data_IF_903934807354
#
_entry.id   IF_903934807354
#
_cell.length_a   1.000
_cell.length_b   1.000
_cell.length_c   1.000
_cell.angle_alpha   90.00
_cell.angle_beta   90.00
_cell.angle_gamma   90.00
#
_symmetry.space_group_name_H-M   'P 1'
#
loop_
_entity.id
_entity.type
_entity.pdbx_description
1 polymer ?
#
# COMPACT_ATOMS: atom_id res chain seq x y z
N UNK A 1 -1.22 24.16 22.97
CA UNK A 1 -2.64 24.38 22.83
C UNK A 1 -2.98 23.65 21.54
N UNK A 2 -3.30 22.24 21.64
CA UNK A 2 -3.37 21.31 20.59
C UNK A 2 -4.24 21.17 19.73
N UNK A 3 -4.48 21.53 18.47
CA UNK A 3 -5.43 21.57 17.25
C UNK A 3 -6.18 20.01 17.33
N UNK A 4 -6.95 19.88 17.16
CA UNK A 4 -8.00 18.46 17.81
C UNK A 4 -8.09 17.64 16.53
N UNK A 5 -7.71 16.59 16.88
CA UNK A 5 -8.04 15.67 15.47
C UNK A 5 -9.04 16.36 14.31
N UNK A 6 -10.32 16.75 14.82
CA UNK A 6 -11.57 17.60 13.94
C UNK A 6 -10.73 19.16 13.55
N UNK A 7 -10.29 19.57 13.60
CA UNK A 7 -9.37 20.79 13.51
C UNK A 7 -8.30 20.11 12.03
N UNK A 8 -7.15 18.85 12.11
CA UNK A 8 -6.81 19.16 11.22
C UNK A 8 -7.71 18.10 10.08
N UNK A 9 -9.24 17.41 10.41
CA UNK A 9 -10.01 17.53 9.31
C UNK A 9 -10.47 18.64 8.47
N UNK A 10 -10.51 19.38 9.27
CA UNK A 10 -11.17 20.87 8.47
C UNK A 10 -9.99 21.46 7.73
N UNK A 11 -8.79 21.15 8.16
CA UNK A 11 -7.94 22.17 7.60
C UNK A 11 -7.55 21.10 6.47
N UNK A 12 -7.62 19.81 6.42
CA UNK A 12 -7.43 18.96 4.97
C UNK A 12 -8.60 19.20 4.33
N UNK A 13 -9.92 19.33 4.39
CA UNK A 13 -10.76 19.91 3.77
C UNK A 13 -10.94 21.15 2.87
N UNK A 14 -10.05 22.21 3.22
CA UNK A 14 -9.70 23.78 3.05
C UNK A 14 -8.41 23.54 1.89
N UNK A 15 -7.55 22.94 2.12
CA UNK A 15 -6.64 22.39 0.88
C UNK A 15 -6.83 21.86 -0.55
N UNK A 16 -6.58 22.58 -1.59
CA UNK A 16 -6.80 22.30 -3.00
C UNK A 16 -6.60 20.71 -2.85
N UNK A 17 -7.40 19.87 -3.19
CA UNK A 17 -7.56 18.69 -3.77
C UNK A 17 -6.75 18.52 -4.96
N UNK A 18 -5.65 18.16 -4.84
CA UNK A 18 -4.96 17.87 -6.34
C UNK A 18 -5.34 16.52 -6.09
N UNK A 19 -6.40 15.77 -6.70
CA UNK A 19 -6.76 14.78 -7.07
C UNK A 19 -8.44 14.61 -7.02
N UNK A 20 -8.53 14.04 -8.47
CA UNK A 20 -10.06 13.83 -8.78
C UNK A 20 -10.77 13.08 -8.26
N UNK A 21 -11.66 13.88 -7.36
CA UNK A 21 -12.48 12.71 -6.45
C UNK A 21 -13.81 11.56 -7.46
N UNK A 22 -13.66 10.83 -7.01
CA UNK A 22 -14.71 9.93 -8.15
C UNK A 22 -15.33 9.63 -6.98
N UNK A 23 -16.53 10.11 -6.60
CA UNK A 23 -17.41 9.65 -5.55
C UNK A 23 -17.82 10.00 -4.56
N UNK A 24 -17.98 9.51 -3.08
CA UNK A 24 -18.10 9.29 -1.90
C UNK A 24 -16.90 8.57 -1.17
N UNK A 25 -16.72 9.33 -0.10
CA UNK A 25 -15.59 8.74 0.68
C UNK A 25 -16.50 7.36 1.45
N UNK A 26 -15.55 6.36 1.51
CA UNK A 26 -15.89 4.95 1.87
C UNK A 26 -16.38 4.88 3.73
N UNK A 27 -17.77 4.59 3.80
CA UNK A 27 -17.78 4.37 5.13
C UNK A 27 -17.26 3.18 5.92
N UNK A 28 -16.43 3.43 7.20
CA UNK A 28 -16.23 2.59 8.10
C UNK A 28 -17.74 2.37 8.82
N UNK A 29 -17.92 1.17 9.38
CA UNK A 29 -19.22 1.01 10.49
C UNK A 29 -19.59 2.18 11.63
N UNK A 30 -20.59 1.99 12.43
CA UNK A 30 -20.08 2.83 13.74
C UNK A 30 -19.27 1.72 14.87
N UNK A 31 -19.06 3.04 16.40
CA UNK A 31 -18.38 2.28 17.21
C UNK A 31 -16.62 2.62 17.23
N UNK A 32 -16.17 1.84 18.20
CA UNK A 32 -15.08 2.34 18.86
C UNK A 32 -13.26 1.46 18.21
N UNK A 33 -14.07 0.64 17.45
CA UNK A 33 -12.96 -0.29 16.42
C UNK A 33 -13.53 -1.12 15.14
N UNK A 34 -13.06 -1.17 14.28
CA UNK A 34 -13.18 -1.48 12.63
C UNK A 34 -12.88 -2.85 12.06
N UNK A 35 -13.25 -3.56 11.79
CA UNK A 35 -13.08 -5.21 11.40
C UNK A 35 -11.94 -5.46 10.85
N UNK A 36 -10.62 -5.83 10.51
CA UNK A 36 -10.10 -6.09 8.87
C UNK A 36 -11.04 -6.01 7.41
N UNK A 37 -12.22 -7.27 8.07
CA UNK A 37 -12.55 -7.44 6.57
C UNK A 37 -13.26 -5.66 5.87
N UNK A 38 -14.18 -5.11 7.25
CA UNK A 38 -14.70 -3.88 6.93
C UNK A 38 -13.51 -3.05 6.42
N UNK A 39 -12.14 -2.64 6.63
CA UNK A 39 -11.17 -1.89 6.31
C UNK A 39 -10.98 -1.92 5.19
N UNK A 40 -10.69 -3.72 4.27
CA UNK A 40 -10.17 -4.05 3.14
C UNK A 40 -11.50 -3.87 2.10
N UNK A 41 -12.83 -3.96 2.44
CA UNK A 41 -13.89 -3.51 1.78
C UNK A 41 -14.58 -2.19 1.64
N UNK A 42 -13.55 -1.19 2.37
CA UNK A 42 -13.04 0.06 2.27
C UNK A 42 -11.99 0.44 1.23
N UNK A 43 -11.06 -0.17 1.51
CA UNK A 43 -9.90 -0.16 0.46
C UNK A 43 -10.27 -0.49 -0.99
N UNK A 44 -11.19 -1.65 -0.98
CA UNK A 44 -11.39 -2.27 -2.01
C UNK A 44 -12.11 -1.13 -3.29
N UNK A 45 -13.39 -0.58 -2.37
CA UNK A 45 -14.01 0.72 -3.14
C UNK A 45 -13.17 2.08 -3.38
N UNK A 46 -12.28 2.28 -2.37
CA UNK A 46 -11.09 3.30 -2.80
C UNK A 46 -10.44 2.81 -3.93
N UNK A 47 -9.64 1.61 -4.28
CA UNK A 47 -8.93 1.44 -5.26
C UNK A 47 -10.15 1.22 -6.54
N UNK A 48 -11.04 0.50 -6.95
CA UNK A 48 -11.92 0.73 -7.89
C UNK A 48 -12.55 1.55 -8.33
N UNK A 49 -12.84 2.71 -7.13
CA UNK A 49 -12.90 4.55 -7.78
C UNK A 49 -11.79 5.37 -8.36
N UNK A 50 -10.35 4.88 -7.93
CA UNK A 50 -9.25 5.70 -8.03
C UNK A 50 -8.45 4.85 -9.49
N UNK A 51 -9.54 3.67 -9.94
CA UNK A 51 -9.28 2.84 -11.06
C UNK A 51 -9.45 4.03 -12.52
N UNK A 52 -9.97 4.78 -12.06
CA UNK A 52 -10.51 5.69 -13.65
C UNK A 52 -9.91 7.02 -13.34
N UNK A 53 -8.98 7.48 -12.67
CA UNK A 53 -8.17 8.43 -12.30
C UNK A 53 -7.01 8.97 -13.48
N UNK A 54 -7.18 9.94 -13.87
CA UNK A 54 -6.21 10.38 -14.93
C UNK A 54 -4.52 10.03 -14.82
N UNK A 55 -4.44 10.27 -13.35
CA UNK A 55 -2.57 10.15 -12.80
C UNK A 55 -2.92 8.07 -12.43
N UNK A 56 -3.94 7.65 -12.42
CA UNK A 56 -3.80 6.30 -11.90
C UNK A 56 -3.80 5.56 -13.64
N UNK A 57 -4.48 6.10 -14.33
CA UNK A 57 -4.63 5.34 -15.93
C UNK A 57 -3.12 6.37 -16.35
N UNK A 58 -2.78 7.30 -16.31
CA UNK A 58 -1.10 7.43 -16.58
C UNK A 58 0.27 6.51 -15.97
N UNK A 59 -0.21 6.14 -14.54
CA UNK A 59 0.97 5.47 -14.18
C UNK A 59 0.84 3.99 -14.82
N UNK A 60 -0.74 3.13 -15.03
CA UNK A 60 -0.45 1.90 -15.63
C UNK A 60 -0.27 2.18 -17.19
N UNK A 61 -0.37 2.86 -17.87
CA UNK A 61 0.02 3.25 -19.30
C UNK A 61 1.40 2.98 -19.30
N UNK A 62 2.32 3.62 -18.46
CA UNK A 62 3.66 3.82 -18.53
C UNK A 62 3.81 1.94 -17.79
N UNK A 63 3.40 1.86 -17.00
CA UNK A 63 3.90 0.38 -16.36
C UNK A 63 3.70 -0.88 -17.65
N UNK A 64 2.62 -0.76 -18.15
CA UNK A 64 2.08 -1.70 -19.25
C UNK A 64 2.96 -1.44 -20.48
N UNK A 65 3.66 -0.24 -20.96
CA UNK A 65 4.72 0.07 -22.22
C UNK A 65 5.79 -0.02 -21.48
N UNK A 66 6.35 0.06 -20.17
CA UNK A 66 7.63 -1.02 -19.76
C UNK A 66 7.98 -2.21 -19.87
N UNK A 67 6.82 -2.89 -19.51
CA UNK A 67 6.88 -4.32 -18.76
C UNK A 67 6.27 -5.34 -20.20
N UNK A 68 4.97 -4.57 -21.07
CA UNK A 68 4.69 -5.33 -21.75
C UNK A 68 3.59 -6.05 -21.44
N UNK A 69 3.42 -5.72 -20.79
CA UNK A 69 1.82 -5.80 -20.03
C UNK A 69 0.55 -6.22 -20.89
N UNK A 70 -0.08 -7.21 -20.81
CA UNK A 70 -1.66 -6.72 -21.32
C UNK A 70 -2.93 -6.00 -20.63
N UNK A 71 -2.64 -4.73 -22.14
CA UNK A 71 -4.02 -3.34 -21.20
C UNK A 71 -5.25 -4.25 -21.50
N UNK A 72 -5.33 -4.90 -20.46
CA UNK A 72 -7.43 -5.46 -20.26
C UNK A 72 -7.71 -4.89 -19.36
N UNK A 73 -9.21 -4.92 -19.04
CA UNK A 73 -9.74 -4.10 -17.57
C UNK A 73 -9.77 -5.12 -16.29
N UNK A 74 -9.41 -6.54 -16.61
CA UNK A 74 -9.00 -7.01 -15.07
C UNK A 74 -7.39 -6.93 -14.68
N UNK A 75 -6.28 -6.76 -15.74
CA UNK A 75 -5.00 -5.89 -15.17
C UNK A 75 -5.61 -4.77 -14.58
N UNK A 76 -5.79 -3.60 -15.38
CA UNK A 76 -5.83 -2.56 -14.89
C UNK A 76 -6.87 -2.51 -13.44
N UNK A 77 -7.81 -2.99 -13.12
CA UNK A 77 -8.33 -3.08 -11.95
C UNK A 77 -7.54 -4.33 -10.57
N UNK A 78 -6.70 -5.02 -11.31
CA UNK A 78 -5.91 -5.18 -10.24
C UNK A 78 -4.86 -4.41 -10.00
N UNK A 79 -3.95 -3.79 -11.18
CA UNK A 79 -2.91 -2.42 -10.87
C UNK A 79 -3.63 -1.31 -9.85
N UNK A 80 -4.85 -0.86 -10.13
CA UNK A 80 -4.98 -0.10 -9.15
C UNK A 80 -5.31 -0.45 -7.31
N UNK A 81 -5.31 -1.63 -7.25
CA UNK A 81 -5.47 -2.11 -5.77
C UNK A 81 -3.74 -2.43 -5.67
N UNK A 82 -3.04 -3.00 -6.53
CA UNK A 82 -1.73 -3.06 -6.28
C UNK A 82 -1.03 -1.69 -6.00
N UNK A 83 -1.15 -0.42 -6.74
CA UNK A 83 -0.80 1.00 -7.04
C UNK A 83 -1.19 1.11 -5.52
N UNK A 84 -2.78 1.28 -4.98
CA UNK A 84 -3.22 1.74 -3.79
C UNK A 84 -2.25 1.12 -2.31
N UNK A 85 -2.31 -0.52 -2.73
CA UNK A 85 -1.86 -0.91 -1.16
C UNK A 85 0.13 -1.11 -1.07
N UNK A 86 0.60 -0.67 -2.69
CA UNK A 86 1.66 -0.22 -2.61
C UNK A 86 2.40 1.27 -1.75
N UNK A 87 1.66 2.35 -1.94
CA UNK A 87 2.03 3.75 -1.53
C UNK A 87 1.13 3.37 0.04
N UNK A 88 0.65 2.51 0.20
CA UNK A 88 -0.21 2.56 1.59
C UNK A 88 0.90 1.87 2.73
N UNK A 89 1.10 0.59 1.97
CA UNK A 89 2.07 -0.39 3.33
C UNK A 89 3.68 -0.22 3.10
N UNK A 90 3.90 0.90 2.55
CA UNK A 90 5.43 0.59 1.92
C UNK A 90 6.19 1.86 3.08
N UNK A 91 7.41 1.71 3.45
CA UNK A 91 8.17 3.36 3.98
C UNK A 91 7.82 4.64 3.45
N UNK A 92 7.60 5.37 5.07
CA UNK A 92 6.79 6.35 4.87
C UNK A 92 5.38 6.65 3.52
N UNK A 93 4.82 5.32 3.32
CA UNK A 93 3.69 5.44 2.85
C UNK A 93 2.40 6.01 3.19
N UNK A 94 1.33 6.25 2.64
CA UNK A 94 -0.23 6.69 3.32
C UNK A 94 -0.04 6.37 4.51
N UNK A 95 -0.03 5.13 4.75
CA UNK A 95 -0.26 4.40 6.40
C UNK A 95 0.61 5.11 7.16
N UNK A 96 1.62 5.65 6.75
CA UNK A 96 2.63 6.29 7.78
C UNK A 96 3.63 5.07 8.69
N UNK A 97 3.83 3.82 8.02
CA UNK A 97 4.62 3.06 8.26
C UNK A 97 5.97 3.42 8.60
N UNK A 98 6.83 3.02 9.46
CA UNK A 98 8.25 3.26 9.57
C UNK A 98 8.81 2.12 8.85
N UNK A 99 10.32 1.96 8.15
CA UNK A 99 11.03 0.73 8.09
C UNK A 99 12.37 0.99 9.00
N UNK A 100 12.40 -0.21 9.79
CA UNK A 100 13.85 -0.28 10.81
C UNK A 100 14.06 -1.90 10.23
N UNK A 101 15.10 -2.18 11.16
CA UNK A 101 15.66 -3.56 11.63
C UNK A 101 14.79 -3.91 12.64
N UNK A 102 14.23 -5.28 12.27
CA UNK A 102 13.24 -5.50 13.48
C UNK A 102 13.75 -7.26 13.81
N UNK A 103 14.46 -7.41 12.69
CA UNK A 103 15.06 -9.05 13.12
C UNK A 103 13.71 -10.15 13.46
N UNK A 104 12.81 -9.43 12.52
CA UNK A 104 11.11 -10.53 12.76
C UNK A 104 11.48 -11.57 11.95
N UNK A 105 10.50 -12.20 12.16
CA UNK A 105 9.92 -13.26 10.87
C UNK A 105 9.29 -12.64 10.07
N UNK A 106 9.18 -13.16 8.93
CA UNK A 106 8.86 -12.59 7.51
C UNK A 106 7.17 -12.45 7.41
N UNK A 107 6.95 -11.87 8.19
CA UNK A 107 5.17 -12.06 8.57
C UNK A 107 4.73 -10.24 8.54
N UNK A 108 3.19 -10.14 8.56
CA UNK A 108 2.88 -9.05 9.45
C UNK A 108 2.49 -8.66 10.79
N UNK A 109 2.53 -10.03 11.14
CA UNK A 109 1.65 -10.02 12.32
C UNK A 109 1.83 -8.94 13.54
N UNK A 110 3.55 -8.77 13.56
CA UNK A 110 3.76 -7.53 15.09
C UNK A 110 3.48 -6.18 14.57
N UNK A 111 3.31 -6.07 12.83
CA UNK A 111 2.56 -4.95 12.10
C UNK A 111 1.16 -4.53 13.18
N UNK A 112 0.18 -5.71 12.75
CA UNK A 112 -0.91 -5.67 13.30
C UNK A 112 -1.25 -5.61 15.07
N UNK A 113 -0.35 -6.50 15.86
CA UNK A 113 -0.10 -6.12 17.32
C UNK A 113 0.37 -4.62 17.61
N UNK A 114 0.84 -4.07 16.67
CA UNK A 114 1.34 -2.29 17.08
C UNK A 114 -0.14 -1.78 16.60
N UNK A 115 -0.92 -1.76 15.41
CA UNK A 115 -1.65 -1.22 15.00
C UNK A 115 -3.21 -1.89 16.32
N UNK A 116 -3.35 -2.67 16.37
CA UNK A 116 -4.04 -2.68 17.60
C UNK A 116 -3.92 -2.31 19.23
N UNK A 117 -2.42 -1.81 19.38
CA UNK A 117 -2.16 -0.97 20.46
C UNK A 117 -2.00 0.64 20.51
N UNK A 118 -2.70 1.30 19.49
CA UNK A 118 -2.42 2.31 18.77
C UNK A 118 -3.74 3.20 19.09
N UNK A 119 -4.26 3.19 20.02
CA UNK A 119 -5.86 3.42 20.44
C UNK A 119 -5.90 5.23 20.03
N UNK A 120 -5.24 6.12 19.98
CA UNK A 120 -5.74 7.13 19.87
C UNK A 120 -4.44 7.82 18.37
N UNK A 121 -4.26 7.10 17.71
CA UNK A 121 -3.25 7.69 16.38
C UNK A 121 -4.00 8.64 16.13
N UNK A 122 -3.00 9.62 16.21
CA UNK A 122 -3.40 11.10 15.01
C UNK A 122 -2.63 11.19 14.42
N UNK A 123 -1.53 10.33 13.53
CA UNK A 123 -0.70 10.19 12.02
C UNK A 123 0.30 11.35 12.24
N UNK A 124 0.73 11.81 13.47
CA UNK A 124 1.94 11.98 13.54
C UNK A 124 3.14 11.49 13.41
N UNK A 125 2.77 10.12 14.50
CA UNK A 125 3.68 9.21 14.34
C UNK A 125 3.81 8.21 13.68
N UNK A 126 4.49 7.37 13.72
CA UNK A 126 4.71 6.08 12.48
C UNK A 126 3.29 5.27 12.91
N UNK A 127 2.34 4.58 12.24
CA UNK A 127 1.43 3.42 12.57
C UNK A 127 2.42 2.53 13.10
N UNK A 128 2.71 1.89 12.54
CA UNK A 128 4.17 0.69 13.01
C UNK A 128 5.62 0.73 12.79
N UNK A 129 6.53 0.49 13.27
CA UNK A 129 7.87 0.33 12.77
C UNK A 129 7.66 -1.41 12.48
N UNK A 130 8.91 -1.29 10.99
CA UNK A 130 8.63 -2.89 10.34
C UNK A 130 10.02 -3.24 9.06
N UNK A 131 10.43 -4.38 9.48
CA UNK A 131 11.13 -4.74 8.25
C UNK A 131 10.95 -4.54 6.90
N UNK A 132 12.00 -4.68 5.96
CA UNK A 132 11.22 -5.04 4.43
C UNK A 132 10.21 -5.95 4.17
N UNK A 133 10.67 -7.40 5.06
CA UNK A 133 10.11 -8.85 4.93
C UNK A 133 8.87 -8.30 5.58
N UNK A 134 8.10 -8.04 6.75
CA UNK A 134 7.45 -7.72 7.33
C UNK A 134 6.05 -6.55 6.59
N UNK A 135 6.65 -5.55 6.14
CA UNK A 135 6.18 -4.86 5.29
C UNK A 135 5.91 -5.66 4.09
N UNK A 136 6.45 -6.41 3.39
CA UNK A 136 6.29 -6.87 1.85
C UNK A 136 5.32 -8.02 1.95
N UNK A 137 5.27 -8.79 3.20
CA UNK A 137 3.98 -9.55 3.82
C UNK A 137 2.82 -9.16 4.19
N UNK A 138 3.07 -7.90 4.60
CA UNK A 138 1.59 -6.95 4.94
C UNK A 138 0.84 -6.43 3.52
N UNK A 139 1.88 -5.80 2.29
CA UNK A 139 1.67 -5.82 1.07
C UNK A 139 0.94 -6.90 0.50
N UNK A 140 1.24 -8.38 0.83
CA UNK A 140 0.92 -9.38 -0.10
C UNK A 140 -0.12 -9.78 0.64
N UNK A 141 -0.50 -9.68 2.10
CA UNK A 141 -1.40 -10.36 2.47
C UNK A 141 -2.48 -9.27 2.26
N UNK A 142 -2.71 -8.12 2.20
CA UNK A 142 -3.62 -7.14 1.83
C UNK A 142 -4.04 -7.39 0.67
N UNK A 143 -3.41 -7.39 -0.35
CA UNK A 143 -3.29 -7.50 -2.23
C UNK A 143 -4.12 -8.66 -2.11
N UNK A 144 -3.95 -9.91 -1.92
CA UNK A 144 -4.53 -11.60 -2.31
C UNK A 144 -6.12 -11.04 -1.22
N UNK A 145 -5.91 -10.36 -0.03
CA UNK A 145 -7.30 -9.92 0.11
C UNK A 145 -7.96 -8.84 -0.36
N UNK A 146 -7.75 -8.13 -1.47
CA UNK A 146 -8.56 -7.56 -2.31
C UNK A 146 -8.79 -7.72 -3.52
N UNK A 147 -8.09 -9.49 -3.90
CA UNK A 147 -8.29 -10.27 -4.71
C UNK A 147 -7.34 -9.89 -5.90
N UNK A 148 -6.42 -9.49 -5.75
CA UNK A 148 -4.52 -9.47 -6.74
C UNK A 148 -4.46 -11.03 -6.60
N UNK A 149 -3.98 -11.39 -7.95
CA UNK A 149 -3.66 -12.44 -8.31
C UNK A 149 -2.38 -12.60 -8.31
N UNK A 150 -2.10 -13.97 -7.52
CA UNK A 150 -0.54 -14.11 -7.81
C UNK A 150 0.19 -13.10 -6.88
N UNK A 151 0.44 -12.80 -6.04
CA UNK A 151 1.46 -12.23 -4.82
C UNK A 151 2.35 -12.86 -3.94
N UNK A 152 3.65 -12.85 -4.10
CA UNK A 152 4.61 -13.22 -3.91
C UNK A 152 5.61 -13.32 -2.87
N UNK A 153 6.28 -13.54 -2.17
CA UNK A 153 7.85 -12.99 -1.69
C UNK A 153 9.01 -13.39 -2.55
N UNK A 154 10.11 -12.27 -2.36
CA UNK A 154 11.31 -12.95 -3.69
C UNK A 154 12.48 -12.17 -2.33
N UNK A 155 13.47 -13.45 -2.47
CA UNK A 155 14.85 -12.49 -1.64
C UNK A 155 15.50 -12.34 -3.08
N UNK A 156 15.52 -11.31 -3.69
CA UNK A 156 16.40 -10.93 -4.61
C UNK A 156 18.11 -10.75 -4.34
N UNK A 157 17.90 -10.23 -3.02
CA UNK A 157 19.67 -10.35 -2.12
C UNK A 157 19.31 -11.24 -0.42
N UNK A 158 20.42 -11.48 -0.47
CA UNK A 158 20.81 -12.02 0.71
C UNK A 158 20.13 -11.98 2.47
N UNK A 159 20.00 -10.55 2.04
CA UNK A 159 18.98 -10.01 3.76
C UNK A 159 17.98 -9.07 3.25
N UNK A 160 17.54 -9.03 1.70
CA UNK A 160 16.25 -8.15 1.49
C UNK A 160 15.01 -9.44 1.20
N UNK A 161 13.82 -8.97 1.67
CA UNK A 161 12.93 -9.34 0.99
C UNK A 161 11.93 -8.39 0.27
N UNK A 162 11.49 -8.64 -0.97
CA UNK A 162 10.15 -7.78 -2.17
C UNK A 162 8.68 -8.35 -2.12
N UNK A 163 7.95 -8.09 -2.48
CA UNK A 163 6.88 -8.35 -2.84
C UNK A 163 7.00 -8.39 -4.56
N UNK A 164 6.40 -9.30 -5.30
CA UNK A 164 6.14 -9.47 -6.39
C UNK A 164 4.72 -9.94 -7.16
N UNK A 165 4.42 -9.36 -7.65
CA UNK A 165 2.66 -9.16 -8.16
C UNK A 165 3.54 -10.01 -9.68
N UNK A 166 2.40 -10.80 -9.90
CA UNK A 166 2.63 -11.57 -11.08
C UNK A 166 1.32 -11.52 -12.28
N UNK A 167 1.48 -10.63 -12.97
CA UNK A 167 0.47 -10.42 -14.15
C UNK A 167 0.49 -10.68 -15.41
N UNK A 168 -0.44 -11.21 -16.15
CA UNK A 168 -0.51 -11.63 -17.44
C UNK A 168 0.43 -10.53 -18.68
N UNK A 169 1.18 -10.89 -19.17
CA UNK A 169 2.25 -10.30 -20.44
C UNK A 169 1.28 -10.66 -21.75
N UNK A 170 1.85 -9.73 -22.76
CA UNK A 170 1.39 -10.00 -24.21
C UNK A 170 2.17 -10.92 -24.36
N UNK A 171 3.14 -12.10 -23.63
CA UNK A 171 3.79 -12.84 -23.86
C UNK A 171 4.21 -13.95 -23.47
N UNK A 172 3.28 -13.81 -22.03
CA UNK A 172 3.24 -14.94 -20.79
C UNK A 172 3.08 -13.98 -20.05
N UNK A 173 3.53 -14.69 -18.51
CA UNK A 173 3.08 -13.86 -17.13
C UNK A 173 5.10 -12.96 -16.92
N UNK A 174 4.37 -12.04 -16.48
CA UNK A 174 5.22 -11.02 -16.32
C UNK A 174 5.21 -10.80 -14.58
N UNK A 175 6.57 -10.94 -13.75
CA UNK A 175 6.28 -10.84 -12.96
C UNK A 175 6.99 -8.70 -12.64
N UNK A 176 6.28 -7.98 -11.34
CA UNK A 176 6.22 -6.60 -11.23
C UNK A 176 6.82 -6.79 -9.88
N UNK A 177 7.91 -6.41 -9.23
CA UNK A 177 8.63 -5.82 -7.99
C UNK A 177 7.86 -5.12 -7.21
N UNK A 178 7.29 -4.95 -6.26
CA UNK A 178 7.03 -4.20 -5.20
C UNK A 178 7.53 -4.09 -3.99
N UNK A 179 8.38 -2.71 -4.35
CA UNK A 179 9.01 -2.71 -3.48
C UNK A 179 8.72 -1.94 -2.20
N UNK A 180 8.46 -2.52 -0.84
CA UNK A 180 7.88 -1.64 0.11
C UNK A 180 8.58 -1.27 1.17
N UNK A 181 9.90 -1.28 1.04
CA UNK A 181 11.28 0.07 2.01
C UNK A 181 12.13 0.56 1.12
N UNK A 182 12.88 1.20 1.76
CA UNK A 182 13.74 1.87 1.31
C UNK A 182 15.46 1.78 1.31
N UNK A 183 15.59 0.39 1.65
CA UNK A 183 16.43 -0.40 1.31
C UNK A 183 17.54 -0.49 0.25
N UNK A 184 16.66 -0.84 -1.01
CA UNK A 184 16.66 -1.10 -2.25
C UNK A 184 16.00 0.02 -3.38
N UNK A 185 15.39 1.45 -2.45
CA UNK A 185 14.86 2.36 -2.98
C UNK A 185 15.39 3.86 -3.07
N UNK A 186 16.34 4.33 -4.22
CA UNK A 186 16.49 5.70 -3.53
C UNK A 186 15.39 6.32 -4.06
N UNK A 187 15.47 7.87 -4.21
CA UNK A 187 14.28 8.53 -4.67
C UNK A 187 13.66 8.59 -6.08
N UNK A 188 14.24 7.76 -7.06
CA UNK A 188 13.86 7.77 -8.67
C UNK A 188 12.86 6.28 -8.57
N UNK A 189 12.89 4.77 -7.13
CA UNK A 189 12.54 3.95 -7.77
C UNK A 189 10.95 3.69 -6.87
N UNK A 190 10.61 3.44 -8.02
CA UNK A 190 8.84 2.62 -7.72
C UNK A 190 8.37 1.87 -7.98
N UNK A 191 7.00 1.25 -7.92
CA UNK A 191 6.38 0.20 -8.45
C UNK A 191 6.75 -0.12 -9.87
N UNK A 192 7.53 -1.45 -10.04
CA UNK A 192 7.86 -2.19 -11.37
C UNK A 192 9.15 -1.60 -12.10
N UNK A 193 9.71 -1.36 -10.69
CA UNK A 193 11.14 -0.75 -11.13
C UNK A 193 12.07 -2.05 -11.86
N UNK A 194 12.96 -1.48 -12.85
CA UNK A 194 14.15 -2.27 -13.29
C UNK A 194 15.10 -2.81 -12.28
N UNK A 195 15.49 -2.31 -11.62
CA UNK A 195 17.28 -2.34 -10.82
C UNK A 195 17.12 -4.30 -10.58
N UNK A 196 16.09 -4.69 -9.73
CA UNK A 196 15.44 -6.15 -9.99
C UNK A 196 15.38 -6.91 -11.19
N UNK A 197 16.16 -8.08 -11.49
CA UNK A 197 15.02 -8.79 -12.75
C UNK A 197 14.31 -9.83 -11.32
N UNK A 198 13.45 -9.65 -11.75
CA UNK A 198 11.85 -11.35 -10.88
C UNK A 198 12.10 -12.29 -11.53
N UNK A 199 12.37 -12.19 -13.20
CA UNK A 199 12.94 -13.43 -14.03
C UNK A 199 13.56 -14.28 -13.87
N UNK A 200 14.97 -13.66 -13.12
CA UNK A 200 16.27 -14.42 -12.60
C UNK A 200 15.98 -15.33 -11.72
N UNK A 201 15.03 -15.14 -10.73
CA UNK A 201 14.96 -16.45 -9.95
C UNK A 201 14.25 -17.07 -10.08
N UNK A 202 14.58 -18.55 -9.96
CA UNK A 202 13.75 -19.78 -10.28
C UNK A 202 12.46 -19.83 -9.49
N UNK A 203 12.53 -19.37 -8.23
CA UNK A 203 10.95 -19.25 -7.59
C UNK A 203 10.29 -17.99 -7.09
N UNK A 204 9.41 -17.87 -6.96
CA UNK A 204 8.74 -17.12 -6.45
C UNK A 204 7.32 -17.81 -5.39
N UNK A 205 7.32 -17.39 -4.57
CA UNK A 205 6.73 -18.35 -3.25
C UNK A 205 5.33 -17.35 -3.17
N UNK A 206 4.37 -17.56 -3.54
CA UNK A 206 2.99 -16.97 -3.58
C UNK A 206 2.25 -17.10 -2.17
N UNK A 207 2.01 -15.57 -1.39
CA UNK A 207 2.43 -15.66 0.68
C UNK A 207 0.84 -15.86 0.56
N UNK A 208 0.41 -17.09 0.82
CA UNK A 208 -0.85 -17.34 1.47
C UNK A 208 -1.66 -17.59 2.94
N UNK A 209 0.01 -16.97 3.13
CA UNK A 209 -0.42 -16.78 4.87
C UNK A 209 -1.12 -15.47 5.39
N UNK A 210 -2.44 -15.88 6.17
CA UNK A 210 -3.33 -14.99 7.05
C UNK A 210 -2.96 -14.33 7.95
N UNK A 211 -2.28 -13.49 8.03
CA UNK A 211 -1.48 -12.75 8.77
C UNK A 211 -2.50 -11.88 9.99
N UNK A 212 -3.50 -11.40 9.23
CA UNK A 212 -5.00 -11.14 10.10
C UNK A 212 -6.07 -11.88 9.85
N UNK A 213 -6.78 -11.97 11.00
CA UNK A 213 -8.02 -12.68 10.50
C UNK A 213 -9.55 -11.76 10.29
N UNK A 214 -10.21 -12.13 9.69
CA UNK A 214 -11.37 -11.10 8.82
C UNK A 214 -12.08 -10.21 10.19
N UNK A 215 -12.33 -11.23 11.83
CA UNK A 215 -12.50 -10.01 12.43
C UNK A 215 -11.54 -9.94 13.45
N UNK A 216 -10.53 -9.82 13.32
CA UNK A 216 -9.79 -8.64 13.68
C UNK A 216 -9.67 -7.42 13.86
N UNK A 217 -9.54 -6.74 15.34
CA UNK A 217 -10.33 -5.30 15.55
C UNK A 217 -9.12 -4.26 15.51
N UNK A 218 -8.93 -3.23 14.57
CA UNK A 218 -8.44 -2.26 14.84
C UNK A 218 -8.87 -0.99 15.36
N UNK A 219 -7.83 -0.01 16.38
CA UNK A 219 -8.93 1.32 16.97
C UNK A 219 -9.69 1.84 15.89
N UNK A 220 -10.36 2.51 16.09
CA UNK A 220 -11.10 3.49 14.62
C UNK A 220 -10.58 4.83 14.79
N UNK A 221 -9.73 5.19 15.07
CA UNK A 221 -9.35 6.12 14.88
C UNK A 221 -8.10 6.16 13.80
N UNK A 222 -7.33 4.97 13.92
CA UNK A 222 -5.83 4.32 12.89
C UNK A 222 -6.85 4.10 11.76
N UNK A 223 -7.93 3.38 11.82
CA UNK A 223 -8.49 2.43 10.48
C UNK A 223 -9.07 4.25 9.95
N UNK A 224 -9.70 4.96 10.24
CA UNK A 224 -10.36 6.29 9.94
C UNK A 224 -9.56 7.02 8.99
N UNK A 225 -8.28 7.20 9.56
CA UNK A 225 -7.11 7.79 8.72
C UNK A 225 -6.39 7.22 7.96
N UNK A 226 -6.49 5.91 7.81
CA UNK A 226 -5.86 4.98 6.46
C UNK A 226 -7.20 4.90 5.63
N UNK A 227 -8.50 5.19 6.19
CA UNK A 227 -9.32 5.18 4.74
C UNK A 227 -9.13 6.60 4.04
N UNK A 228 -8.99 7.33 5.15
CA UNK A 228 -9.46 9.03 4.57
C UNK A 228 -7.57 9.27 3.36
N UNK A 229 -6.62 8.97 4.57
CA UNK A 229 -5.19 9.08 3.52
C UNK A 229 -5.54 8.51 2.24
N UNK A 230 -5.31 6.90 2.06
CA UNK A 230 -5.92 6.36 0.60
C UNK A 230 -6.66 6.88 -0.31
N UNK A 231 -7.83 7.51 0.65
CA UNK A 231 -9.21 8.02 -0.44
C UNK A 231 -8.50 9.35 -1.49
N UNK A 232 -8.15 10.41 -0.12
CA UNK A 232 -7.46 11.59 -0.83
C UNK A 232 -6.21 11.71 -1.43
N UNK A 233 -5.15 10.72 -1.17
CA UNK A 233 -3.82 11.04 -1.36
C UNK A 233 -3.64 9.90 -2.78
N UNK A 234 -4.28 8.78 -2.43
CA UNK A 234 -3.96 7.38 -3.10
C UNK A 234 -4.03 7.58 -4.78
N UNK A 235 -4.43 8.35 -5.41
CA UNK A 235 -5.02 9.02 -6.65
C UNK A 235 -3.48 9.66 -7.48
N UNK A 236 -2.85 10.37 -6.37
CA UNK A 236 -1.95 11.41 -6.77
C UNK A 236 -0.99 11.26 -7.63
N UNK A 237 -0.69 11.85 -8.66
CA UNK A 237 0.41 11.34 -9.18
C UNK A 237 1.89 10.87 -8.88
N UNK A 238 2.34 9.33 -9.05
CA UNK A 238 3.42 8.68 -8.45
C UNK A 238 4.53 9.70 -8.26
N UNK A 239 5.29 10.82 -9.06
CA UNK A 239 5.78 11.49 -8.68
C UNK A 239 5.83 12.31 -7.13
N UNK A 240 4.39 12.65 -6.95
CA UNK A 240 4.31 13.70 -5.71
C UNK A 240 4.19 12.50 -4.86
N UNK A 241 3.30 10.68 -4.74
CA UNK A 241 3.52 10.14 -4.04
C UNK A 241 5.33 10.14 -3.25
N UNK A 242 5.63 9.67 -4.49
CA UNK A 242 7.47 9.70 -3.78
C UNK A 242 7.88 10.59 -2.84
N UNK A 243 7.58 12.38 -3.41
CA UNK A 243 8.57 13.39 -2.91
C UNK A 243 7.56 13.10 -1.58
N UNK A 244 6.47 12.95 -1.21
CA UNK A 244 5.45 12.80 0.05
C UNK A 244 6.21 11.89 1.07
N UNK A 245 6.39 10.68 0.49
CA UNK A 245 6.94 9.86 1.04
C UNK A 245 8.43 9.66 1.39
N UNK A 246 9.40 9.96 0.99
CA UNK A 246 10.67 9.81 0.51
C UNK A 246 10.81 11.08 2.24
N UNK A 247 9.92 12.40 2.00
CA UNK A 247 10.10 13.40 3.20
C UNK A 247 9.18 12.93 4.60
N UNK A 248 8.38 11.52 4.69
CA UNK A 248 8.22 11.03 6.06
C UNK A 248 8.95 10.35 6.54
N UNK A 249 9.77 9.25 5.54
CA UNK A 249 10.30 8.48 6.04
C UNK A 249 11.75 9.43 6.21
N UNK A 250 12.55 10.07 6.10
CA UNK A 250 13.65 11.43 6.22
C UNK A 250 13.12 11.78 7.93
N UNK A 251 11.82 11.87 8.56
CA UNK A 251 11.66 12.64 9.61
C UNK A 251 11.55 11.41 10.67
N UNK A 252 11.30 9.99 10.60
CA UNK A 252 10.82 8.96 11.37
C UNK A 252 12.63 8.23 11.55
#
# INVERSE_FOLDING_TARGET
MGVSAAALLALRLLAPAQGQIFGALPQLPAGETVRVDDLVAALREIADAQRDDPDVQADWAALVERHGLRDDDDARREYARVRLLFESTRDGGLWNLHWDITNRAPNSDAIWAQWRAHDDYDGRVASATAECDELSALFAHLAHRMGVRHVGLLWPVWNHVVAVWTVPGEHGDVRIVVPTSQIMLDDEQTLGTTEFDPMRQRRIYDYRRRDAADGLRLPRALAADFVLRSWYDGGRPAATLQRDRNARSARL
#
